data_IF_683712932328
#
_entry.id   IF_683712932328
#
_cell.length_a   1.000
_cell.length_b   1.000
_cell.length_c   1.000
_cell.angle_alpha   90.00
_cell.angle_beta   90.00
_cell.angle_gamma   90.00
#
_symmetry.space_group_name_H-M   'P 1'
#
loop_
_entity.id
_entity.type
_entity.pdbx_description
1 polymer ?
#
# COMPACT_ATOMS: atom_id res chain seq x y z
N UNK A 1 -18.74 16.13 6.18
CA UNK A 1 -18.93 15.54 5.19
C UNK A 1 -17.97 14.21 5.44
N UNK A 2 -19.06 13.17 5.16
CA UNK A 2 -18.17 11.69 5.87
C UNK A 2 -18.09 10.87 4.47
N UNK A 3 -16.80 10.73 4.17
CA UNK A 3 -16.18 10.45 2.92
C UNK A 3 -17.00 8.23 2.89
N UNK A 4 -17.30 8.79 1.26
CA UNK A 4 -17.86 7.56 1.24
C UNK A 4 -16.80 6.33 0.93
N UNK A 5 -16.99 5.30 2.44
CA UNK A 5 -16.12 4.66 1.96
C UNK A 5 -16.77 3.52 1.22
N UNK A 6 -16.26 3.61 -0.08
CA UNK A 6 -16.25 2.70 -1.30
C UNK A 6 -15.01 1.68 -0.98
N UNK A 7 -15.96 0.23 -0.51
CA UNK A 7 -15.13 -0.66 -0.33
C UNK A 7 -14.31 -1.07 -1.36
N UNK A 8 -13.25 -0.69 -2.40
CA UNK A 8 -12.86 -1.17 -3.23
C UNK A 8 -11.60 -1.59 -2.65
N UNK A 9 -11.16 -2.26 -3.10
CA UNK A 9 -9.57 -3.22 -2.32
C UNK A 9 -8.58 -2.01 -3.25
N UNK A 10 -8.91 -2.08 -4.02
CA UNK A 10 -7.84 -0.93 -5.27
C UNK A 10 -8.31 0.04 -5.24
N UNK A 11 -7.76 1.41 -5.03
CA UNK A 11 -7.94 2.92 -5.44
C UNK A 11 -6.54 2.55 -6.16
N UNK A 12 -7.05 3.63 -7.24
CA UNK A 12 -6.21 3.75 -8.78
C UNK A 12 -5.64 5.33 -8.75
N UNK A 13 -4.01 5.60 -8.39
CA UNK A 13 -3.85 6.84 -8.68
C UNK A 13 -3.32 7.20 -10.23
N UNK A 14 -3.66 8.44 -10.76
CA UNK A 14 -3.46 8.45 -11.78
C UNK A 14 -3.12 10.01 -12.53
N UNK A 15 -2.07 10.13 -13.28
CA UNK A 15 -1.51 11.66 -14.28
C UNK A 15 -0.69 12.44 -13.00
N UNK A 16 -0.61 13.23 -12.93
CA UNK A 16 -0.12 14.17 -12.16
C UNK A 16 -0.68 14.87 -11.13
N UNK A 17 -0.27 14.75 -10.08
CA UNK A 17 -1.08 14.52 -8.34
C UNK A 17 -0.06 15.89 -7.53
N UNK A 18 -0.15 16.72 -8.58
CA UNK A 18 0.76 17.81 -8.13
C UNK A 18 0.48 18.79 -6.84
N UNK A 19 -0.89 18.91 -6.66
CA UNK A 19 -1.63 19.72 -5.89
C UNK A 19 -2.53 19.34 -5.21
N UNK A 20 -3.11 19.71 -3.60
CA UNK A 20 -4.25 18.33 -2.76
C UNK A 20 -5.44 18.38 -3.49
N UNK A 21 -5.82 17.31 -3.83
CA UNK A 21 -7.06 16.46 -4.09
C UNK A 21 -7.53 15.42 -3.21
N UNK A 22 -8.81 15.39 -3.54
CA UNK A 22 -9.43 14.08 -2.61
C UNK A 22 -8.78 12.96 -3.32
N UNK A 23 -7.95 11.90 -2.64
CA UNK A 23 -7.65 10.79 -3.14
C UNK A 23 -8.39 9.46 -2.83
N UNK A 24 -8.45 8.74 -3.54
CA UNK A 24 -9.35 7.19 -3.13
C UNK A 24 -8.41 6.33 -2.40
N UNK A 25 -8.79 6.61 -1.04
CA UNK A 25 -8.26 5.38 -0.38
C UNK A 25 -8.85 4.15 -0.20
N UNK A 26 -7.99 3.36 -0.34
CA UNK A 26 -7.77 1.85 -0.25
C UNK A 26 -6.62 0.81 0.33
N UNK A 27 -6.81 -0.33 0.59
CA UNK A 27 -5.66 -1.09 1.45
C UNK A 27 -4.81 -1.04 0.13
N UNK A 28 -4.77 -0.94 -0.88
CA UNK A 28 -4.21 -1.15 -2.29
C UNK A 28 -4.20 -0.30 -3.27
N UNK A 29 -3.09 0.80 -3.77
CA UNK A 29 -2.76 2.14 -4.51
C UNK A 29 -2.29 1.31 -5.89
N UNK A 30 -2.66 1.27 -6.27
CA UNK A 30 -2.52 1.08 -7.98
C UNK A 30 -1.71 2.54 -8.64
N UNK A 31 -0.07 2.19 -8.84
CA UNK A 31 0.57 3.58 -9.62
C UNK A 31 1.07 3.90 -10.56
N UNK A 32 0.32 2.53 -11.64
CA UNK A 32 0.92 2.08 -12.79
C UNK A 32 0.80 3.48 -14.01
N UNK A 33 0.00 4.16 -13.92
CA UNK A 33 -0.53 5.17 -14.55
C UNK A 33 -0.34 6.97 -13.53
N UNK A 34 0.73 6.69 -12.89
CA UNK A 34 0.95 7.69 -11.91
C UNK A 34 2.37 8.47 -12.08
N UNK A 35 2.15 9.75 -12.72
CA UNK A 35 3.89 10.08 -13.28
C UNK A 35 4.57 11.22 -12.01
N UNK A 36 3.27 11.18 -11.03
CA UNK A 36 3.96 12.42 -10.37
C UNK A 36 3.37 12.56 -8.75
N UNK A 37 3.56 13.11 -7.60
CA UNK A 37 2.94 13.33 -6.70
C UNK A 37 3.72 14.39 -6.38
N UNK A 38 2.88 15.75 -5.94
CA UNK A 38 3.01 16.69 -4.47
C UNK A 38 3.36 16.11 -3.16
N UNK A 39 3.81 16.89 -2.92
CA UNK A 39 4.51 16.55 -1.27
C UNK A 39 3.57 16.59 -0.14
N UNK A 40 2.44 16.93 -0.39
CA UNK A 40 1.41 16.79 0.37
C UNK A 40 0.76 15.42 0.44
N UNK A 41 0.72 14.45 -0.37
CA UNK A 41 0.07 13.23 -0.04
C UNK A 41 0.96 12.44 0.66
N UNK A 42 2.37 13.34 0.97
CA UNK A 42 3.67 12.45 1.99
C UNK A 42 2.43 12.39 3.16
N UNK A 43 1.99 13.53 3.50
CA UNK A 43 1.09 13.52 4.73
C UNK A 43 0.19 13.08 5.16
N UNK A 44 -0.77 12.50 3.81
CA UNK A 44 -1.56 11.73 3.82
C UNK A 44 -0.85 10.23 3.96
N UNK A 45 0.26 9.96 3.08
CA UNK A 45 0.46 8.18 3.28
C UNK A 45 1.29 8.30 4.55
N UNK A 46 1.25 9.29 5.34
CA UNK A 46 1.88 9.10 6.88
C UNK A 46 0.27 9.02 7.96
N UNK A 47 -0.87 9.55 7.26
CA UNK A 47 -1.90 9.28 8.76
C UNK A 47 -2.52 7.79 8.02
N UNK A 48 -2.28 7.46 6.71
CA UNK A 48 -2.71 6.36 6.43
C UNK A 48 -1.83 4.55 5.84
N UNK A 49 -0.94 4.28 7.00
CA UNK A 49 0.28 3.65 7.41
C UNK A 49 -0.71 2.15 6.90
N UNK A 50 0.16 1.60 6.29
CA UNK A 50 0.28 0.53 6.11
C UNK A 50 -0.60 -0.18 4.87
N UNK A 51 -0.79 0.84 3.80
CA UNK A 51 -0.97 1.21 2.38
C UNK A 51 -0.20 0.36 1.03
N UNK A 52 -0.80 -0.84 0.57
CA UNK A 52 0.34 -1.13 -0.56
C UNK A 52 0.30 -0.50 -1.98
N UNK A 53 1.28 -0.66 -2.42
CA UNK A 53 1.69 0.77 -3.81
C UNK A 53 1.92 0.12 -4.39
N UNK A 54 1.69 -0.49 -5.76
CA UNK A 54 1.72 -1.42 -6.69
C UNK A 54 2.26 -0.43 -8.17
N UNK A 55 3.05 -1.19 -9.04
CA UNK A 55 3.51 -0.11 -10.14
C UNK A 55 4.07 1.41 -10.38
N UNK A 56 4.33 1.88 -9.18
CA UNK A 56 4.47 3.35 -9.43
C UNK A 56 6.04 3.19 -9.68
N UNK A 57 6.45 4.42 -10.63
CA UNK A 57 7.74 4.39 -11.28
C UNK A 57 9.04 4.34 -10.29
N UNK A 58 10.40 4.01 -10.96
CA UNK A 58 11.32 3.68 -10.09
C UNK A 58 11.60 4.90 -9.15
N UNK A 59 11.54 6.12 -9.86
CA UNK A 59 11.96 7.26 -9.48
C UNK A 59 11.07 7.82 -8.57
N UNK A 60 9.63 7.76 -8.39
CA UNK A 60 8.41 7.81 -7.24
C UNK A 60 8.97 7.13 -6.38
N UNK A 61 8.80 5.71 -6.47
CA UNK A 61 9.45 4.51 -5.22
C UNK A 61 10.59 5.24 -4.77
N UNK A 62 11.67 5.76 -5.05
CA UNK A 62 12.94 6.31 -4.81
C UNK A 62 12.78 7.10 -3.99
N UNK A 63 12.14 8.28 -4.40
CA UNK A 63 11.48 9.33 -3.67
C UNK A 63 10.70 9.01 -1.92
N UNK A 64 9.87 8.57 -2.23
CA UNK A 64 8.92 7.49 -1.22
C UNK A 64 9.24 7.26 -0.05
N UNK A 65 10.30 6.16 -0.54
CA UNK A 65 11.36 5.48 0.08
C UNK A 65 12.70 5.89 1.25
N UNK A 66 12.71 7.07 0.40
CA UNK A 66 14.20 8.22 1.16
C UNK A 66 13.03 9.12 2.16
N UNK A 67 12.00 9.51 1.66
CA UNK A 67 10.91 10.16 2.70
C UNK A 67 10.72 9.48 3.85
N UNK A 68 10.77 8.21 3.82
CA UNK A 68 10.65 6.88 5.03
C UNK A 68 9.11 6.66 5.44
N UNK A 69 8.67 7.00 4.12
CA UNK A 69 6.50 6.71 4.45
C UNK A 69 6.74 4.97 4.73
N UNK A 70 5.36 4.59 5.57
CA UNK A 70 5.02 3.50 5.59
C UNK A 70 4.26 2.69 4.65
N UNK A 71 4.94 2.67 3.98
CA UNK A 71 4.51 1.88 2.22
C UNK A 71 5.01 0.35 2.04
N UNK A 72 4.28 -0.18 1.81
CA UNK A 72 4.61 -1.79 1.39
C UNK A 72 4.39 -1.57 -0.07
N UNK A 73 6.06 -1.99 -0.91
CA UNK A 73 6.01 -1.95 -2.08
C UNK A 73 5.84 -3.27 -2.79
N UNK A 74 4.66 -3.48 -3.61
CA UNK A 74 4.83 -4.47 -4.42
C UNK A 74 4.90 -4.61 -6.45
N UNK A 75 5.59 -5.34 -6.76
CA UNK A 75 5.35 -5.46 -8.27
C UNK A 75 4.15 -5.49 -9.13
N UNK A 76 3.08 -6.33 -8.32
CA UNK A 76 2.24 -6.51 -9.46
C UNK A 76 1.29 -6.91 -8.33
N UNK A 77 0.12 -6.55 -8.88
CA UNK A 77 -1.58 -6.76 -7.49
C UNK A 77 -1.47 -8.38 -7.19
N UNK A 78 -0.95 -9.03 -8.15
CA UNK A 78 -1.23 -11.08 -7.31
C UNK A 78 -0.64 -10.99 -6.82
N UNK A 79 0.63 -10.24 -6.05
CA UNK A 79 1.80 -10.28 -4.83
C UNK A 79 1.10 -9.94 -3.46
N UNK A 80 0.01 -9.14 -3.35
CA UNK A 80 -0.24 -8.63 -2.85
C UNK A 80 -1.20 -9.14 -1.98
N UNK A 81 -0.86 -10.11 -0.16
CA UNK A 81 -1.56 -10.83 0.05
C UNK A 81 -3.17 -10.41 0.31
N UNK A 82 -3.20 -9.31 0.43
CA UNK A 82 -4.61 -8.90 0.40
C UNK A 82 -5.79 -9.23 -0.27
N UNK A 83 -5.17 -9.10 -1.38
CA UNK A 83 -5.88 -9.42 -2.97
C UNK A 83 -5.77 -10.89 -3.51
N UNK A 84 -4.94 -11.47 -2.95
CA UNK A 84 -4.86 -13.21 -3.43
C UNK A 84 -6.35 -13.95 -2.78
N UNK A 85 -6.98 -13.48 -3.65
CA UNK A 85 -8.55 -15.21 -3.47
C UNK A 85 -7.97 -16.01 -3.81
N UNK A 86 -7.15 -16.62 -3.78
CA UNK A 86 -6.30 -18.13 -3.98
C UNK A 86 -6.34 -18.84 -2.39
N UNK A 87 -7.01 -19.20 -2.23
CA UNK A 87 -7.24 -19.52 -0.79
C UNK A 87 -5.95 -20.55 0.18
N UNK A 88 -4.96 -20.04 0.16
CA UNK A 88 -4.88 -20.24 1.45
C UNK A 88 -3.44 -19.43 2.46
N UNK A 89 -3.88 -18.50 2.14
CA UNK A 89 -2.90 -17.70 3.17
C UNK A 89 -3.60 -16.96 4.33
N UNK A 90 -3.93 -17.50 5.55
CA UNK A 90 -3.78 -17.40 6.50
C UNK A 90 -2.43 -17.22 6.87
N UNK A 91 -1.82 -16.55 6.64
CA UNK A 91 -0.26 -16.17 7.34
C UNK A 91 -0.10 -15.36 8.22
N UNK A 92 -0.48 -15.87 9.22
CA UNK A 92 -0.50 -16.00 10.65
C UNK A 92 0.87 -16.73 10.94
N UNK A 93 1.68 -16.20 11.91
CA UNK A 93 2.82 -17.20 12.42
C UNK A 93 2.15 -18.28 13.19
N UNK A 94 2.56 -19.12 12.30
CA UNK A 94 2.00 -20.85 12.12
C UNK A 94 2.21 -21.33 13.90
N UNK A 95 2.01 -21.82 14.11
CA UNK A 95 2.43 -23.37 15.85
C UNK A 95 3.67 -23.18 15.91
N UNK A 96 4.53 -23.70 14.44
CA UNK A 96 5.79 -24.11 14.86
C UNK A 96 6.41 -22.40 13.98
N UNK A 97 6.03 -21.80 13.58
CA UNK A 97 6.92 -20.54 13.22
C UNK A 97 6.92 -20.04 15.25
N UNK A 98 6.04 -19.76 15.81
CA UNK A 98 5.71 -19.65 17.31
C UNK A 98 6.71 -20.08 18.15
N UNK A 99 6.56 -21.87 17.92
CA UNK A 99 7.45 -22.08 18.92
C UNK A 99 9.06 -22.10 18.61
N UNK A 100 9.31 -21.63 17.20
CA UNK A 100 10.63 -21.18 17.11
C UNK A 100 11.54 -19.89 17.67
N UNK A 101 10.33 -19.06 17.34
CA UNK A 101 10.57 -17.24 17.84
C UNK A 101 10.33 -17.05 19.34
N UNK A 102 9.60 -17.90 20.51
CA UNK A 102 9.75 -17.73 21.35
C UNK A 102 10.08 -18.99 22.01
N UNK A 103 10.61 -20.00 22.27
CA UNK A 103 11.27 -21.10 22.28
C UNK A 103 10.18 -21.54 23.39
N UNK A 104 8.99 -21.69 23.43
CA UNK A 104 8.54 -22.70 24.88
C UNK A 104 8.30 -23.95 23.76
N UNK A 105 9.27 -24.72 25.09
CA UNK A 105 9.17 -26.85 24.64
C UNK A 105 7.84 -27.16 24.91
#
# INVERSE_FOLDING_TARGET
MKPKSNSALIAVWRGRLLWPCALDEAPVIDCRELECLGTWAYEWLREHPGCAMVGAHPELKRQLSQAQLPILWYKHLDQVPSLSTSGNSQRGVGPDERALLWGDE
#
